data_IF_689620909732
#
_entry.id   IF_689620909732
#
_cell.length_a   1.000
_cell.length_b   1.000
_cell.length_c   1.000
_cell.angle_alpha   90.00
_cell.angle_beta   90.00
_cell.angle_gamma   90.00
#
_symmetry.space_group_name_H-M   'P 1'
#
loop_
_entity.id
_entity.type
_entity.pdbx_description
1 polymer ?
#
# COMPACT_ATOMS: atom_id res chain seq x y z
N UNK A 1 -6.87 2.78 -7.67
CA UNK A 1 -7.28 1.28 -7.30
C UNK A 1 -8.65 1.05 -7.73
N UNK A 2 -8.35 0.63 -9.06
CA UNK A 2 -9.23 -0.99 -9.39
C UNK A 2 -9.71 -1.91 -8.92
N UNK A 3 -10.93 -2.33 -8.65
CA UNK A 3 -11.50 -3.12 -7.79
C UNK A 3 -12.14 -4.56 -9.02
N UNK A 4 -12.59 -3.99 -9.98
CA UNK A 4 -13.12 -4.70 -11.03
C UNK A 4 -15.00 -4.60 -10.73
N UNK A 5 -15.57 -5.58 -10.92
CA UNK A 5 -17.10 -5.77 -11.26
C UNK A 5 -17.58 -5.76 -10.01
N UNK A 6 -17.04 -6.41 -9.03
CA UNK A 6 -17.76 -6.87 -7.49
C UNK A 6 -17.06 -5.63 -6.60
N UNK A 7 -17.93 -5.17 -6.10
CA UNK A 7 -18.11 -4.29 -4.73
C UNK A 7 -16.96 -4.83 -3.62
N UNK A 8 -15.70 -3.93 -3.69
CA UNK A 8 -14.66 -3.79 -2.79
C UNK A 8 -15.27 -4.37 -1.23
N UNK A 9 -14.51 -5.45 -0.42
CA UNK A 9 -14.97 -5.79 1.03
C UNK A 9 -14.61 -4.20 2.02
N UNK A 10 -14.95 -4.67 3.31
CA UNK A 10 -14.67 -3.14 4.28
C UNK A 10 -13.35 -3.52 4.26
N UNK A 11 -12.48 -4.47 4.26
CA UNK A 11 -11.16 -4.86 4.20
C UNK A 11 -10.17 -3.85 3.17
N UNK A 12 -10.47 -4.51 2.47
CA UNK A 12 -9.78 -3.71 1.36
C UNK A 12 -10.36 -2.01 0.98
N UNK A 13 -11.09 -1.98 1.78
CA UNK A 13 -11.59 -0.51 1.58
C UNK A 13 -10.31 0.66 3.00
N UNK A 14 -10.88 -0.29 3.91
CA UNK A 14 -9.82 0.42 5.20
C UNK A 14 -8.64 0.19 4.71
N UNK A 15 -7.89 -0.21 3.87
CA UNK A 15 -6.69 -0.28 3.61
C UNK A 15 -6.62 1.02 2.95
N UNK A 16 -7.34 1.51 2.26
CA UNK A 16 -6.95 2.89 1.68
C UNK A 16 -7.63 4.32 2.22
N UNK A 17 -8.48 4.01 3.44
CA UNK A 17 -9.29 4.84 4.07
C UNK A 17 -8.57 6.26 4.39
N UNK A 18 -7.14 6.06 5.19
CA UNK A 18 -6.35 7.48 4.94
C UNK A 18 -5.66 8.13 4.18
N UNK A 19 -6.34 7.27 2.97
CA UNK A 19 -5.57 8.47 1.72
C UNK A 19 -6.81 8.52 0.73
N UNK A 20 -8.04 7.93 0.73
CA UNK A 20 -8.74 8.09 -0.25
C UNK A 20 -10.20 7.47 -0.02
N UNK A 21 -11.27 8.00 0.47
CA UNK A 21 -12.37 7.30 0.77
C UNK A 21 -13.50 7.43 -0.57
N UNK A 22 -12.86 8.13 -1.27
CA UNK A 22 -13.90 8.65 -2.93
C UNK A 22 -14.17 7.29 -3.53
N UNK A 23 -15.52 5.94 -3.25
CA UNK A 23 -15.27 5.31 -4.07
C UNK A 23 -16.29 5.05 -5.00
N UNK A 24 -16.16 5.17 -6.15
CA UNK A 24 -17.08 5.42 -7.44
C UNK A 24 -17.17 4.20 -8.08
N UNK A 25 -18.36 3.87 -8.91
CA UNK A 25 -18.63 2.95 -9.68
C UNK A 25 -19.02 3.22 -11.05
N UNK A 26 -18.45 2.47 -12.31
CA UNK A 26 -19.01 2.93 -13.71
C UNK A 26 -18.81 1.60 -14.36
N UNK A 27 -19.31 1.36 -15.83
CA UNK A 27 -19.21 0.47 -16.55
C UNK A 27 -17.89 -0.74 -16.50
N UNK A 28 -17.01 -0.12 -16.17
CA UNK A 28 -15.58 -1.02 -15.54
C UNK A 28 -15.16 -1.25 -14.45
N UNK A 29 -16.40 -0.88 -13.38
CA UNK A 29 -16.34 -1.44 -12.54
C UNK A 29 -16.05 -0.57 -11.37
N UNK A 30 -15.62 -1.29 -10.01
CA UNK A 30 -15.44 -0.30 -9.11
C UNK A 30 -14.35 0.01 -8.50
N UNK A 31 -13.91 1.55 -8.41
CA UNK A 31 -12.89 2.16 -8.10
C UNK A 31 -12.69 3.28 -6.98
N UNK A 32 -11.43 3.80 -6.49
CA UNK A 32 -11.34 4.94 -5.82
C UNK A 32 -11.18 5.74 -6.53
N UNK A 33 -11.66 6.75 -6.80
CA UNK A 33 -11.01 7.67 -6.97
C UNK A 33 -9.96 9.17 -6.44
N UNK A 34 -8.60 8.52 -7.27
CA UNK A 34 -7.87 9.44 -6.64
C UNK A 34 -7.56 10.92 -7.07
N UNK A 35 -6.84 11.69 -6.15
CA UNK A 35 -6.30 13.25 -6.51
C UNK A 35 -5.03 13.10 -6.24
N UNK A 36 -4.42 14.19 -7.17
CA UNK A 36 -2.89 14.07 -7.40
C UNK A 36 -1.66 13.95 -5.67
N UNK A 37 -2.85 14.76 -4.98
CA UNK A 37 -2.57 15.05 -3.60
C UNK A 37 -2.58 13.53 -2.19
N UNK A 38 -3.95 13.22 -2.81
CA UNK A 38 -4.19 11.68 -1.83
C UNK A 38 -3.27 10.31 -2.86
N UNK A 39 -2.91 10.05 -4.42
CA UNK A 39 -2.08 9.46 -4.42
C UNK A 39 -0.93 9.48 -4.13
N UNK A 40 0.03 11.39 -4.28
CA UNK A 40 0.57 11.29 -3.70
C UNK A 40 1.42 11.00 -2.16
N UNK A 41 0.26 11.10 -1.48
CA UNK A 41 0.25 10.60 -0.18
C UNK A 41 0.84 9.08 0.19
N UNK A 42 -0.32 8.13 -0.72
CA UNK A 42 -0.06 6.85 0.02
C UNK A 42 0.91 6.02 -1.33
N UNK A 43 1.35 7.15 -2.05
CA UNK A 43 2.59 6.51 -2.45
C UNK A 43 4.15 6.94 -1.65
N UNK A 44 4.60 7.47 -1.17
CA UNK A 44 5.34 7.85 -0.41
C UNK A 44 4.76 7.28 0.91
N UNK A 45 3.89 7.36 1.36
CA UNK A 45 3.70 6.60 3.05
C UNK A 45 3.72 5.43 2.93
N UNK A 46 3.48 4.92 1.59
CA UNK A 46 2.93 3.16 1.71
C UNK A 46 3.67 2.58 0.91
N UNK A 47 3.07 2.93 -0.58
CA UNK A 47 3.69 2.02 -1.96
C UNK A 47 4.84 1.92 -1.84
N UNK A 48 5.73 3.03 -1.89
CA UNK A 48 7.18 3.07 -2.47
C UNK A 48 7.98 2.54 -0.92
N UNK A 49 7.40 2.37 -0.20
CA UNK A 49 8.63 1.84 1.22
C UNK A 49 7.96 0.31 1.58
N UNK A 50 7.14 0.05 0.94
CA UNK A 50 6.60 -1.41 0.68
C UNK A 50 7.57 -2.00 -0.54
N UNK A 51 7.86 -1.56 -1.25
CA UNK A 51 9.06 -2.09 -2.50
C UNK A 51 10.05 -1.78 -2.05
N UNK A 52 10.49 -0.89 -1.42
CA UNK A 52 11.61 -0.98 -0.81
C UNK A 52 11.64 -1.89 0.19
N UNK A 53 11.00 -2.28 0.99
CA UNK A 53 10.96 -3.55 1.94
C UNK A 53 11.37 -4.40 1.44
N UNK A 54 10.61 -5.04 0.15
CA UNK A 54 11.10 -6.03 -0.82
C UNK A 54 12.52 -6.11 -1.18
N UNK A 55 12.84 -4.99 -2.02
CA UNK A 55 14.66 -4.68 -2.40
C UNK A 55 15.59 -5.03 -0.93
N UNK A 56 14.85 -4.76 0.33
CA UNK A 56 15.80 -5.03 1.76
C UNK A 56 15.74 -6.00 2.16
N UNK A 57 14.54 -6.85 1.73
CA UNK A 57 14.51 -8.36 2.08
C UNK A 57 15.30 -9.30 1.18
N UNK A 58 15.54 -9.13 -0.06
CA UNK A 58 15.94 -9.89 -1.37
C UNK A 58 17.89 -9.39 -1.02
N UNK A 59 17.62 -8.39 -0.52
CA UNK A 59 19.53 -8.01 0.04
C UNK A 59 19.75 -8.62 0.96
N UNK A 60 18.73 -8.93 2.28
CA UNK A 60 19.58 -9.80 3.74
C UNK A 60 19.11 -11.06 2.75
N UNK A 61 19.07 -11.97 1.96
CA UNK A 61 19.31 -12.93 1.36
C UNK A 61 18.48 -14.44 1.96
N UNK A 62 17.07 -13.54 2.45
CA UNK A 62 16.02 -14.39 2.60
C UNK A 62 15.74 -14.88 0.45
N UNK A 63 16.30 -16.15 0.52
CA UNK A 63 15.56 -16.59 -0.71
C UNK A 63 14.23 -16.59 -1.22
N UNK A 64 13.68 -15.49 -1.80
CA UNK A 64 12.12 -16.20 -2.26
C UNK A 64 11.57 -17.00 -2.92
N UNK A 65 10.43 -17.78 -2.53
CA UNK A 65 10.17 -19.17 -2.62
C UNK A 65 8.56 -18.83 -2.65
N UNK A 66 7.76 -20.26 -3.33
CA UNK A 66 5.94 -19.80 -2.92
C UNK A 66 5.61 -19.98 -1.67
N UNK A 67 6.59 -20.83 -0.65
CA UNK A 67 6.65 -20.98 0.97
C UNK A 67 6.42 -20.09 1.43
N UNK A 68 7.72 -19.12 1.02
CA UNK A 68 7.15 -17.90 2.23
C UNK A 68 7.44 -16.23 1.73
N UNK A 69 6.40 -16.46 0.31
CA UNK A 69 5.71 -15.44 0.04
C UNK A 69 5.37 -14.09 1.21
N UNK A 70 4.01 -15.15 2.29
CA UNK A 70 3.65 -14.27 2.90
C UNK A 70 4.46 -13.16 3.97
N UNK A 71 5.45 -14.31 4.23
CA UNK A 71 6.72 -13.85 5.48
C UNK A 71 7.42 -12.55 4.26
N UNK A 72 7.67 -12.22 2.99
CA UNK A 72 8.16 -11.70 2.24
C UNK A 72 7.08 -10.33 2.27
N UNK A 73 5.85 -10.49 2.73
CA UNK A 73 4.96 -9.22 2.01
C UNK A 73 4.53 -8.87 3.63
N UNK A 74 4.97 -9.43 4.40
CA UNK A 74 4.56 -9.00 5.76
C UNK A 74 6.21 -8.16 6.72
N UNK A 75 7.28 -8.71 6.20
CA UNK A 75 8.42 -7.86 5.47
C UNK A 75 8.32 -6.32 5.34
N UNK A 76 7.86 -6.84 4.39
CA UNK A 76 7.65 -5.49 3.47
C UNK A 76 7.09 -4.01 3.98
N UNK A 77 5.61 -4.78 4.39
CA UNK A 77 4.60 -4.46 5.10
C UNK A 77 5.08 -3.84 6.58
N UNK A 78 5.57 -4.43 7.34
CA UNK A 78 6.01 -3.92 8.72
C UNK A 78 7.25 -3.10 8.50
N UNK A 79 8.13 -3.03 7.16
CA UNK A 79 9.18 -2.03 6.59
C UNK A 79 8.54 -0.89 5.71
N UNK A 80 7.48 -0.44 5.37
CA UNK A 80 6.23 0.59 5.62
C UNK A 80 6.10 1.32 6.08
N UNK A 81 5.60 0.35 7.58
CA UNK A 81 5.10 0.99 8.98
C UNK A 81 5.67 1.82 9.46
N UNK A 82 6.84 1.10 9.91
CA UNK A 82 8.49 1.80 10.25
C UNK A 82 9.17 2.95 9.54
N UNK A 83 9.05 2.99 8.39
CA UNK A 83 9.52 4.11 7.74
C UNK A 83 8.65 5.44 7.59
N UNK A 84 7.23 5.07 7.60
CA UNK A 84 6.56 5.99 7.18
C UNK A 84 5.92 6.81 8.40
N UNK A 85 6.11 6.26 9.65
CA UNK A 85 6.40 7.05 10.88
C UNK A 85 7.68 7.61 10.98
N UNK A 86 8.64 7.58 10.50
CA UNK A 86 10.01 8.16 10.73
C UNK A 86 9.78 9.27 10.26
N UNK A 87 9.09 9.17 8.30
CA UNK A 87 8.90 10.03 7.29
C UNK A 87 8.04 11.38 7.90
N UNK A 88 7.10 11.01 8.29
CA UNK A 88 5.51 11.54 9.36
C UNK A 88 6.42 12.67 10.07
N UNK A 89 7.82 12.33 11.14
CA UNK A 89 8.21 12.39 12.06
C UNK A 89 8.93 14.17 11.19
N UNK A 90 10.27 13.42 10.35
CA UNK A 90 10.66 14.66 9.42
C UNK A 90 10.19 15.55 8.77
N UNK A 91 8.85 15.34 8.09
CA UNK A 91 8.43 16.22 7.16
C UNK A 91 7.41 17.36 8.16
N UNK A 92 7.34 16.64 9.12
CA UNK A 92 6.15 17.47 10.14
C UNK A 92 5.04 18.34 9.74
N UNK A 93 3.95 17.26 10.49
CA UNK A 93 2.97 18.01 10.96
C UNK A 93 3.65 19.23 12.32
#
# INVERSE_FOLDING_TARGET
>A
MLFGQIKPTSKQLSFYKQYCTDLCHDKNGWYLQWTNESYKKYYLEKLLLHEIGHCVDYFYQRYWSKANLKQVEDFADNYAVIWSNKIKQIIGE
#
